data_IF_196686488706
#
_entry.id   IF_196686488706
#
_cell.length_a   1.000
_cell.length_b   1.000
_cell.length_c   1.000
_cell.angle_alpha   90.00
_cell.angle_beta   90.00
_cell.angle_gamma   90.00
#
_symmetry.space_group_name_H-M   'P 1'
#
loop_
_entity.id
_entity.type
_entity.pdbx_description
1 polymer ?
#
# COMPACT_ATOMS: atom_id res chain seq x y z
N UNK A 1 -1.51 -26.41 -10.68
CA UNK A 1 -2.25 -25.55 -11.13
C UNK A 1 -1.82 -24.51 -11.65
N UNK A 2 -2.55 -24.14 -12.77
CA UNK A 2 -1.75 -24.03 -14.00
C UNK A 2 -0.25 -22.74 -14.51
N UNK A 3 0.11 -22.16 -13.71
CA UNK A 3 1.16 -21.33 -13.41
C UNK A 3 2.22 -22.86 -12.97
N UNK A 4 1.92 -23.53 -11.92
CA UNK A 4 2.75 -24.37 -11.65
C UNK A 4 2.93 -26.12 -12.26
N UNK A 5 2.15 -25.91 -13.36
CA UNK A 5 2.07 -27.08 -14.29
C UNK A 5 2.65 -26.39 -15.63
N UNK A 6 2.55 -25.05 -16.28
CA UNK A 6 3.19 -24.80 -17.13
C UNK A 6 4.79 -24.54 -16.87
N UNK A 7 5.15 -24.75 -15.38
CA UNK A 7 6.24 -24.46 -15.05
C UNK A 7 6.88 -26.11 -15.00
N UNK A 8 6.30 -26.59 -14.35
CA UNK A 8 7.13 -28.33 -14.78
C UNK A 8 7.28 -28.64 -15.86
N UNK A 9 6.63 -28.18 -16.49
CA UNK A 9 6.59 -28.40 -18.76
C UNK A 9 7.55 -27.60 -19.32
N UNK A 10 8.41 -26.80 -18.23
CA UNK A 10 9.20 -25.90 -18.94
C UNK A 10 10.73 -27.03 -18.86
N UNK A 11 11.77 -27.12 -20.24
CA UNK A 11 12.59 -27.71 -19.98
C UNK A 11 13.77 -26.03 -19.47
N UNK A 12 15.26 -26.86 -18.67
CA UNK A 12 16.10 -25.34 -17.64
C UNK A 12 16.34 -24.69 -18.83
N UNK A 13 16.70 -24.81 -19.91
CA UNK A 13 17.29 -24.18 -21.01
C UNK A 13 16.16 -23.28 -21.83
N UNK A 14 15.04 -23.34 -21.53
CA UNK A 14 14.17 -22.49 -22.08
C UNK A 14 14.26 -20.99 -21.74
N UNK A 15 14.64 -20.25 -22.82
CA UNK A 15 14.46 -18.72 -22.18
C UNK A 15 13.43 -18.10 -21.48
N UNK A 16 11.45 -18.57 -21.84
CA UNK A 16 11.01 -18.37 -20.66
C UNK A 16 10.97 -18.79 -19.76
N UNK A 17 11.85 -19.61 -18.88
CA UNK A 17 11.96 -20.48 -17.56
C UNK A 17 11.63 -18.95 -16.26
N UNK A 18 12.53 -17.95 -17.03
CA UNK A 18 13.27 -17.07 -15.45
C UNK A 18 11.58 -16.23 -15.71
N UNK A 19 10.57 -15.79 -16.94
CA UNK A 19 9.95 -15.22 -16.78
C UNK A 19 8.58 -15.93 -15.91
N UNK A 20 8.50 -17.33 -16.10
CA UNK A 20 7.05 -18.30 -16.11
C UNK A 20 7.96 -18.34 -14.58
N UNK A 21 8.95 -18.30 -13.62
CA UNK A 21 9.47 -18.74 -12.28
C UNK A 21 9.10 -17.08 -11.64
N UNK A 22 8.91 -16.34 -12.22
CA UNK A 22 9.34 -14.54 -11.63
C UNK A 22 6.87 -14.90 -12.12
N UNK A 23 6.26 -15.12 -13.08
CA UNK A 23 4.94 -15.05 -12.76
C UNK A 23 4.38 -15.75 -11.69
N UNK A 24 4.87 -17.09 -11.46
CA UNK A 24 4.67 -17.77 -10.66
C UNK A 24 4.50 -17.00 -8.98
N UNK A 25 5.83 -16.80 -9.01
CA UNK A 25 6.57 -16.04 -7.95
C UNK A 25 5.46 -14.97 -7.30
N UNK A 26 4.90 -13.94 -8.47
CA UNK A 26 4.14 -12.75 -8.15
C UNK A 26 2.66 -13.62 -7.86
N UNK A 27 2.37 -14.41 -8.26
CA UNK A 27 1.29 -15.13 -7.52
C UNK A 27 0.66 -15.96 -6.67
N UNK A 28 2.27 -15.98 -6.39
CA UNK A 28 1.99 -16.83 -4.48
C UNK A 28 2.20 -15.80 -4.10
N UNK A 29 2.75 -14.66 -4.04
CA UNK A 29 2.94 -13.46 -3.20
C UNK A 29 1.21 -12.50 -2.75
N UNK A 30 0.67 -12.64 -4.29
CA UNK A 30 -0.96 -12.33 -4.11
C UNK A 30 -1.58 -12.88 -3.47
N UNK A 31 -1.30 -14.34 -3.45
CA UNK A 31 -2.59 -15.13 -2.58
C UNK A 31 -2.04 -15.20 -1.18
N UNK A 32 -0.55 -14.70 -0.72
CA UNK A 32 -0.39 -14.76 0.28
C UNK A 32 -0.74 -13.70 1.26
N UNK A 33 -0.51 -12.52 0.05
CA UNK A 33 -1.06 -11.01 1.08
C UNK A 33 -2.55 -11.32 1.22
N UNK A 34 -3.32 -12.04 -0.14
CA UNK A 34 -4.96 -12.40 0.15
C UNK A 34 -5.33 -12.99 1.80
N UNK A 35 -4.75 -14.65 1.84
CA UNK A 35 -5.49 -15.60 2.61
C UNK A 35 -4.21 -15.49 4.24
N UNK A 36 -3.10 -14.70 3.71
CA UNK A 36 -2.69 -15.71 4.87
C UNK A 36 -1.34 -17.14 4.86
N UNK A 37 -1.68 -17.58 3.68
CA UNK A 37 -0.74 -18.74 3.43
C UNK A 37 1.11 -18.32 3.67
N UNK A 38 1.06 -18.08 5.12
CA UNK A 38 2.44 -17.96 4.91
C UNK A 38 3.84 -18.99 4.30
N UNK A 39 3.13 -20.83 4.33
CA UNK A 39 3.66 -21.75 3.38
C UNK A 39 4.26 -21.75 2.58
N UNK A 40 3.43 -20.95 1.58
CA UNK A 40 3.92 -20.36 0.14
C UNK A 40 5.01 -19.44 0.04
N UNK A 41 5.47 -18.54 1.24
CA UNK A 41 6.46 -17.52 1.39
C UNK A 41 7.84 -18.06 1.07
N UNK A 42 7.90 -19.82 1.10
CA UNK A 42 9.21 -20.48 1.01
C UNK A 42 9.42 -20.83 -1.01
N UNK A 43 8.12 -21.27 -1.25
CA UNK A 43 8.69 -21.48 -2.95
C UNK A 43 8.17 -20.37 -3.31
N UNK A 44 7.54 -18.95 -3.36
CA UNK A 44 8.05 -17.24 -3.80
C UNK A 44 9.00 -16.86 -3.86
N UNK A 45 9.97 -17.29 -2.14
CA UNK A 45 11.54 -17.37 -2.42
C UNK A 45 12.11 -17.54 -3.19
N UNK A 46 12.24 -19.07 -3.43
CA UNK A 46 13.24 -19.95 -4.08
C UNK A 46 13.08 -19.29 -5.63
N UNK A 47 11.66 -19.24 -5.99
CA UNK A 47 11.86 -18.50 -7.29
C UNK A 47 12.18 -17.47 -7.79
N UNK A 48 11.88 -16.08 -6.85
CA UNK A 48 12.27 -15.51 -7.15
C UNK A 48 14.16 -15.25 -7.21
N UNK A 49 14.52 -15.86 -6.24
CA UNK A 49 16.31 -15.80 -5.94
C UNK A 49 16.10 -16.70 -7.42
N UNK A 50 15.74 -17.81 -7.88
CA UNK A 50 16.43 -18.51 -9.66
C UNK A 50 16.17 -17.71 -10.12
N UNK A 51 15.46 -16.59 -10.41
CA UNK A 51 15.02 -15.62 -11.40
C UNK A 51 16.29 -14.28 -11.48
N UNK A 52 16.43 -14.14 -9.91
CA UNK A 52 17.76 -13.05 -9.61
C UNK A 52 19.14 -13.52 -10.10
N UNK A 53 19.27 -14.82 -9.64
CA UNK A 53 20.20 -15.36 -10.64
C UNK A 53 20.60 -15.86 -11.76
N UNK A 54 19.61 -15.47 -12.63
CA UNK A 54 19.50 -15.61 -14.11
C UNK A 54 19.40 -14.74 -14.75
N UNK A 55 19.34 -13.82 -14.06
CA UNK A 55 19.26 -11.97 -14.77
C UNK A 55 20.50 -11.42 -14.93
N UNK A 56 21.53 -11.05 -16.01
CA UNK A 56 21.99 -9.77 -16.01
C UNK A 56 21.80 -8.73 -15.06
N UNK A 57 22.93 -8.12 -14.50
CA UNK A 57 22.98 -7.15 -13.62
C UNK A 57 21.93 -5.66 -14.18
N UNK A 58 22.35 -5.29 -15.21
CA UNK A 58 21.64 -4.19 -16.11
C UNK A 58 20.21 -5.03 -16.39
N UNK A 59 19.43 -5.82 -16.26
CA UNK A 59 17.91 -6.52 -17.23
C UNK A 59 16.74 -5.59 -16.41
N UNK A 60 16.11 -4.76 -17.39
CA UNK A 60 14.97 -4.10 -16.75
C UNK A 60 14.15 -5.09 -15.89
N UNK A 61 13.82 -6.51 -16.30
CA UNK A 61 13.29 -7.51 -14.68
C UNK A 61 13.70 -7.56 -13.83
N UNK A 62 15.01 -7.21 -13.74
CA UNK A 62 15.97 -7.27 -12.23
C UNK A 62 15.30 -6.51 -11.08
N UNK A 63 14.85 -5.36 -11.10
CA UNK A 63 13.87 -4.83 -9.60
C UNK A 63 12.59 -5.21 -9.30
N UNK A 64 12.09 -5.93 -10.62
CA UNK A 64 10.80 -6.66 -10.40
C UNK A 64 11.04 -8.14 -9.66
N UNK A 65 12.25 -8.34 -9.50
CA UNK A 65 12.40 -9.90 -9.56
C UNK A 65 12.67 -9.78 -7.79
N UNK A 66 13.80 -8.77 -7.49
CA UNK A 66 14.48 -8.16 -6.25
C UNK A 66 13.48 -7.81 -5.37
N UNK A 67 12.40 -7.00 -5.81
CA UNK A 67 10.69 -6.62 -4.86
C UNK A 67 10.46 -8.13 -4.46
N UNK A 68 9.69 -9.21 -5.46
CA UNK A 68 9.60 -10.04 -5.24
C UNK A 68 9.76 -11.00 -3.88
N UNK A 69 11.28 -10.73 -4.46
CA UNK A 69 12.31 -11.74 -3.45
C UNK A 69 12.58 -11.11 -1.94
N UNK A 70 12.47 -9.80 -1.89
CA UNK A 70 12.23 -8.84 -0.58
C UNK A 70 10.66 -9.02 -0.26
N UNK A 71 9.42 -9.20 -0.63
CA UNK A 71 8.43 -9.08 -0.41
C UNK A 71 7.90 -10.68 0.75
N UNK A 72 8.89 -11.62 -0.32
CA UNK A 72 8.64 -13.15 0.50
C UNK A 72 9.45 -13.71 1.49
N UNK A 73 10.64 -12.64 1.66
CA UNK A 73 11.51 -12.73 2.95
C UNK A 73 10.68 -12.03 3.87
N UNK A 74 9.96 -10.55 4.12
CA UNK A 74 9.36 -9.88 4.74
C UNK A 74 8.14 -10.75 5.30
N UNK A 75 7.71 -11.66 4.93
CA UNK A 75 6.29 -12.33 5.43
C UNK A 75 6.77 -13.33 5.81
N UNK A 76 8.16 -13.86 5.87
CA UNK A 76 8.57 -15.14 6.70
C UNK A 76 8.40 -14.78 7.99
N UNK A 77 8.31 -15.83 8.88
CA UNK A 77 8.75 -16.11 10.31
C UNK A 77 9.96 -15.46 10.49
N UNK A 78 11.31 -15.61 9.82
CA UNK A 78 12.07 -15.24 10.32
C UNK A 78 12.55 -14.15 9.90
N UNK A 79 12.32 -13.51 9.22
CA UNK A 79 12.32 -11.74 9.35
C UNK A 79 11.35 -11.14 11.04
N UNK A 80 10.23 -11.90 11.27
CA UNK A 80 9.94 -11.49 12.14
C UNK A 80 10.73 -11.65 13.57
N UNK A 81 11.67 -12.58 13.39
CA UNK A 81 11.91 -12.84 14.49
C UNK A 81 13.41 -12.70 14.51
N UNK A 82 14.18 -12.31 13.01
CA UNK A 82 15.58 -11.80 13.03
C UNK A 82 16.15 -10.55 12.26
N UNK A 83 16.95 -9.91 13.26
CA UNK A 83 16.84 -8.37 12.33
C UNK A 83 17.82 -8.47 11.42
N UNK A 84 19.13 -9.47 11.32
CA UNK A 84 19.68 -9.86 9.86
C UNK A 84 18.79 -9.96 8.86
N UNK A 85 17.71 -10.76 9.21
CA UNK A 85 16.58 -11.05 7.94
C UNK A 85 16.10 -9.65 7.67
N UNK A 86 15.70 -9.12 8.50
CA UNK A 86 14.84 -7.41 8.24
C UNK A 86 16.14 -6.38 7.28
N UNK A 87 17.21 -6.56 7.43
CA UNK A 87 18.51 -5.70 7.09
C UNK A 87 18.23 -6.39 5.69
N UNK A 88 18.60 -7.75 5.49
CA UNK A 88 18.41 -8.66 4.10
C UNK A 88 17.15 -8.07 3.12
N UNK A 89 16.07 -7.84 4.08
CA UNK A 89 14.75 -7.18 3.31
C UNK A 89 15.02 -5.90 2.88
N UNK A 90 15.83 -4.71 3.63
CA UNK A 90 16.09 -3.28 3.21
C UNK A 90 16.94 -3.42 2.06
N UNK A 91 17.99 -4.14 2.17
CA UNK A 91 18.99 -4.53 0.90
C UNK A 91 18.48 -4.91 -0.22
N UNK A 92 17.39 -6.00 -0.34
CA UNK A 92 16.79 -5.95 -1.50
C UNK A 92 16.21 -5.16 -2.19
N UNK A 93 15.06 -4.46 -1.72
CA UNK A 93 14.34 -2.91 -1.73
C UNK A 93 15.00 -2.15 -2.09
N UNK A 94 16.39 -1.75 -1.78
CA UNK A 94 17.20 -0.87 -1.59
C UNK A 94 17.75 -0.91 -2.98
N UNK A 95 18.11 -2.34 -3.27
CA UNK A 95 18.62 -2.11 -4.66
C UNK A 95 17.77 -2.48 -6.17
N UNK A 96 16.22 -2.81 -5.57
CA UNK A 96 15.24 -2.89 -6.26
C UNK A 96 15.08 -1.45 -6.73
N UNK A 97 15.37 -0.42 -5.91
CA UNK A 97 14.99 1.24 -5.81
C UNK A 97 15.89 1.81 -6.77
N UNK A 98 17.74 1.31 -6.56
CA UNK A 98 18.77 1.61 -7.03
C UNK A 98 18.57 1.36 -9.19
N UNK A 99 18.27 0.16 -9.23
CA UNK A 99 18.25 -0.18 -10.22
C UNK A 99 16.75 0.54 -11.00
N UNK A 100 15.93 1.24 -10.56
CA UNK A 100 15.03 1.74 -11.19
C UNK A 100 14.87 3.07 -11.41
N UNK A 101 14.81 3.35 -12.85
CA UNK A 101 15.10 4.87 -13.31
C UNK A 101 14.19 6.05 -12.69
N UNK A 102 14.37 6.91 -12.49
CA UNK A 102 13.55 8.17 -12.42
C UNK A 102 12.38 8.20 -12.89
N UNK A 103 11.09 8.11 -12.65
CA UNK A 103 10.15 8.48 -13.24
C UNK A 103 9.22 6.79 -13.85
N UNK A 104 10.15 5.90 -13.92
CA UNK A 104 9.47 4.87 -13.63
C UNK A 104 8.26 4.30 -13.43
N UNK A 105 7.16 3.74 -13.98
CA UNK A 105 5.64 3.66 -13.37
C UNK A 105 5.38 2.69 -11.65
N UNK A 106 6.77 1.90 -11.69
CA UNK A 106 6.95 1.54 -10.23
C UNK A 106 7.25 1.57 -9.39
N UNK A 107 8.17 2.86 -9.85
CA UNK A 107 9.12 3.38 -9.05
C UNK A 107 8.55 3.86 -7.39
N UNK A 108 7.15 4.33 -7.47
CA UNK A 108 6.78 4.97 -6.48
C UNK A 108 6.35 3.34 -5.54
N UNK A 109 6.09 2.64 -6.35
CA UNK A 109 5.49 1.26 -5.30
C UNK A 109 7.27 1.02 -4.45
N UNK A 110 8.22 0.69 -5.48
CA UNK A 110 9.30 0.36 -5.07
C UNK A 110 10.25 1.23 -3.78
N UNK A 111 9.59 2.56 -3.27
CA UNK A 111 10.17 3.34 -2.80
C UNK A 111 8.97 3.09 -1.66
N UNK A 112 7.77 3.50 -1.53
CA UNK A 112 6.82 2.65 -0.44
C UNK A 112 7.56 1.38 0.06
N UNK A 113 7.54 0.36 -0.65
CA UNK A 113 8.11 -0.90 -0.39
C UNK A 113 9.15 -1.02 0.64
N UNK A 114 10.44 -0.08 0.43
CA UNK A 114 11.58 0.28 1.21
C UNK A 114 11.78 0.61 2.22
N UNK A 115 10.34 1.83 2.35
CA UNK A 115 10.16 2.98 3.37
C UNK A 115 9.33 2.24 4.41
N UNK A 116 8.21 1.20 3.99
CA UNK A 116 7.51 0.09 4.75
C UNK A 116 8.87 -0.58 5.47
N UNK A 117 9.74 -1.41 4.89
CA UNK A 117 11.18 -2.20 4.92
C UNK A 117 11.83 -1.72 6.22
N UNK A 118 12.27 -0.63 5.94
CA UNK A 118 12.56 0.50 6.83
C UNK A 118 12.07 0.83 8.47
N UNK A 119 11.02 1.05 8.27
CA UNK A 119 10.13 1.24 9.19
C UNK A 119 10.12 -0.33 10.33
N UNK A 120 9.87 -1.45 9.86
CA UNK A 120 9.93 -2.57 10.59
C UNK A 120 11.35 -3.28 10.59
N UNK A 121 12.60 -2.73 10.19
CA UNK A 121 13.63 -3.16 10.19
C UNK A 121 14.12 -3.10 11.90
N UNK A 122 13.24 -2.35 12.76
CA UNK A 122 13.57 -2.51 14.27
C UNK A 122 12.44 -2.85 14.68
N UNK A 123 12.77 -3.66 16.41
CA UNK A 123 11.80 -3.77 17.02
C UNK A 123 10.93 -2.17 17.86
N UNK A 124 9.98 -2.22 18.31
CA UNK A 124 9.43 -0.89 18.35
C UNK A 124 10.18 -0.32 19.69
N UNK A 125 10.88 -1.02 20.20
CA UNK A 125 11.62 -0.69 21.54
C UNK A 125 13.35 -0.47 21.21
N UNK A 126 14.24 -0.77 19.92
CA UNK A 126 15.04 -0.83 19.24
C UNK A 126 14.95 -0.05 17.97
N UNK A 127 14.06 0.33 17.00
CA UNK A 127 14.24 1.08 15.62
C UNK A 127 15.10 2.10 15.69
N UNK A 128 16.31 1.72 15.07
CA UNK A 128 16.97 3.02 15.23
C UNK A 128 16.86 4.15 14.50
N UNK A 129 16.96 5.09 14.80
CA UNK A 129 16.21 6.88 14.31
C UNK A 129 16.74 6.88 12.83
N UNK A 130 17.42 6.66 12.90
CA UNK A 130 18.28 6.59 11.03
C UNK A 130 17.33 5.85 9.90
N UNK A 131 16.57 4.78 10.25
CA UNK A 131 16.39 3.85 9.56
C UNK A 131 14.68 4.50 9.07
N UNK A 132 13.96 4.82 10.41
CA UNK A 132 12.89 5.48 10.59
C UNK A 132 13.25 7.03 9.73
N UNK A 133 14.16 7.87 9.94
CA UNK A 133 14.54 8.90 8.83
C UNK A 133 14.22 8.52 7.55
N UNK A 134 15.32 7.43 7.20
CA UNK A 134 15.47 7.19 5.47
C UNK A 134 13.99 6.95 5.16
N UNK A 135 13.14 5.88 5.86
CA UNK A 135 11.91 5.70 6.08
C UNK A 135 10.86 6.82 5.32
N UNK A 136 10.64 7.89 6.07
CA UNK A 136 10.09 8.67 6.26
C UNK A 136 10.94 9.83 4.82
N UNK A 137 12.22 9.61 4.37
CA UNK A 137 12.60 10.28 3.08
C UNK A 137 12.46 9.28 1.84
N UNK A 138 11.95 7.57 1.96
CA UNK A 138 11.93 7.58 0.49
C UNK A 138 10.18 7.20 0.69
N UNK A 139 9.19 7.48 1.68
CA UNK A 139 8.02 7.64 1.64
C UNK A 139 7.83 9.18 0.76
N UNK A 140 8.55 10.47 1.75
CA UNK A 140 7.99 11.40 0.65
C UNK A 140 8.89 11.91 -0.54
N UNK A 141 9.49 10.68 -0.84
CA UNK A 141 10.28 10.68 -2.55
C UNK A 141 8.95 10.49 -3.15
N UNK A 142 8.11 8.99 -2.76
CA UNK A 142 6.68 8.32 -3.34
C UNK A 142 5.76 9.24 -3.24
N UNK A 143 5.48 9.81 -2.46
CA UNK A 143 4.40 11.12 -2.41
C UNK A 143 4.48 11.98 -3.72
N UNK A 144 5.70 12.63 -3.86
CA UNK A 144 6.01 13.99 -4.50
C UNK A 144 6.57 13.35 -6.09
N UNK A 145 6.55 12.03 -6.59
CA UNK A 145 6.57 11.40 -7.71
C UNK A 145 5.46 11.92 -8.60
N UNK A 146 4.69 13.09 -9.14
CA UNK A 146 3.76 13.32 -9.90
C UNK A 146 3.23 12.73 -11.12
N UNK A 147 4.40 11.67 -11.57
CA UNK A 147 3.62 11.07 -13.22
C UNK A 147 3.10 9.64 -12.12
N UNK A 148 3.06 9.34 -11.12
CA UNK A 148 2.54 8.17 -10.58
C UNK A 148 0.68 8.30 -10.34
N UNK A 149 -0.04 7.02 -9.73
CA UNK A 149 -1.13 7.22 -9.81
C UNK A 149 -1.61 8.17 -8.37
N UNK A 150 -2.45 8.76 -7.99
CA UNK A 150 -2.86 9.50 -6.92
C UNK A 150 -2.78 8.40 -5.73
N UNK A 151 -3.36 7.57 -6.25
CA UNK A 151 -3.79 6.61 -4.72
C UNK A 151 -2.70 6.38 -4.21
N UNK A 152 -1.39 5.95 -4.62
CA UNK A 152 -0.32 5.13 -4.09
C UNK A 152 0.59 6.57 -3.76
N UNK A 153 0.47 7.80 -4.55
CA UNK A 153 0.91 9.08 -3.56
C UNK A 153 0.36 9.54 -2.27
N UNK A 154 -0.94 8.99 -1.91
CA UNK A 154 -1.90 9.14 -0.70
C UNK A 154 -1.16 8.61 -0.01
N UNK A 155 -1.17 7.25 -0.08
CA UNK A 155 -0.77 6.24 1.11
C UNK A 155 0.91 6.63 1.43
N UNK A 156 1.94 6.95 0.72
CA UNK A 156 3.09 7.59 0.58
C UNK A 156 3.29 8.61 1.29
N UNK A 157 2.47 9.72 0.95
CA UNK A 157 2.35 10.76 1.72
C UNK A 157 1.84 10.70 3.34
N UNK A 158 0.90 9.39 3.74
CA UNK A 158 0.31 9.19 5.13
C UNK A 158 0.89 8.71 5.12
N UNK A 159 1.80 7.47 4.84
CA UNK A 159 3.32 7.13 5.53
C UNK A 159 4.45 7.81 5.91
N UNK A 160 4.61 8.78 5.23
CA UNK A 160 5.46 9.86 5.27
C UNK A 160 5.50 10.74 6.92
N UNK A 161 3.93 11.02 6.57
CA UNK A 161 3.29 11.70 8.02
C UNK A 161 2.98 11.36 9.34
N UNK A 162 2.94 9.88 9.40
CA UNK A 162 3.03 9.01 10.60
C UNK A 162 4.44 8.73 10.71
N UNK A 163 5.60 8.29 10.19
CA UNK A 163 6.49 8.11 10.55
C UNK A 163 7.62 9.16 11.27
N UNK A 164 6.88 10.60 10.73
CA UNK A 164 7.54 11.78 11.41
C UNK A 164 7.10 12.56 12.41
N UNK A 165 5.76 12.03 12.74
CA UNK A 165 5.18 12.00 14.17
C UNK A 165 5.93 10.97 14.73
N UNK A 166 6.20 9.66 14.79
CA UNK A 166 6.99 8.43 15.31
C UNK A 166 8.18 8.79 16.03
N UNK A 167 9.16 9.82 14.62
CA UNK A 167 10.22 10.34 15.43
C UNK A 167 9.75 11.85 16.25
N UNK A 168 8.94 12.21 16.73
CA UNK A 168 8.76 13.34 17.72
C UNK A 168 8.77 14.67 16.78
N UNK A 169 9.12 14.53 15.33
CA UNK A 169 8.55 15.68 13.94
C UNK A 169 7.37 16.14 13.49
N UNK A 170 6.64 16.88 14.20
CA UNK A 170 5.51 17.20 13.79
C UNK A 170 5.23 17.99 12.47
N UNK A 171 6.04 18.99 12.49
CA UNK A 171 6.15 20.04 11.54
C UNK A 171 5.91 19.21 10.30
N UNK A 172 7.66 18.14 9.58
CA UNK A 172 7.73 17.04 8.82
C UNK A 172 6.59 16.12 8.92
N UNK A 173 5.48 16.04 9.97
CA UNK A 173 4.53 15.10 10.46
C UNK A 173 3.16 15.82 9.30
N UNK A 174 3.43 16.98 9.80
CA UNK A 174 2.43 17.70 8.83
C UNK A 174 2.47 18.30 7.57
N UNK A 175 3.54 18.24 7.03
CA UNK A 175 3.80 18.77 5.30
C UNK A 175 3.66 17.17 5.00
N UNK A 176 3.71 15.91 5.27
CA UNK A 176 2.98 14.53 4.78
C UNK A 176 1.26 14.22 4.75
N UNK A 177 1.20 14.81 6.06
CA UNK A 177 -0.63 14.86 6.13
C UNK A 177 -1.25 15.71 5.19
N UNK A 178 -0.34 16.68 5.09
CA UNK A 178 -0.86 18.11 4.19
C UNK A 178 -0.97 17.23 2.80
N UNK A 179 0.12 16.73 2.22
CA UNK A 179 -0.05 16.61 1.05
C UNK A 179 -1.12 15.39 0.88
N UNK A 180 -1.21 14.15 2.06
CA UNK A 180 -2.15 12.98 1.49
C UNK A 180 -3.76 13.86 1.76
N UNK A 181 -3.67 14.79 2.29
CA UNK A 181 -5.13 15.17 2.62
C UNK A 181 -5.42 16.17 1.34
N UNK A 182 -4.51 16.71 0.85
CA UNK A 182 -4.70 17.42 -0.66
C UNK A 182 -4.52 16.55 -2.04
N UNK A 183 -3.92 15.43 -1.68
CA UNK A 183 -4.52 13.73 -3.15
C UNK A 183 -6.32 13.21 -2.90
N UNK A 184 -7.13 13.73 -1.52
CA UNK A 184 -8.13 13.02 -1.13
C UNK A 184 -9.12 13.08 -2.88
N UNK A 185 -9.35 14.40 -2.94
CA UNK A 185 -10.04 14.52 -4.18
C UNK A 185 -9.63 13.77 -5.51
N UNK A 186 -8.41 13.61 -5.55
CA UNK A 186 -7.71 12.87 -6.83
C UNK A 186 -8.01 11.12 -6.76
N UNK A 187 -8.15 10.75 -5.58
CA UNK A 187 -8.32 9.07 -5.42
C UNK A 187 -9.99 8.95 -5.47
N UNK A 188 -10.74 9.81 -5.06
CA UNK A 188 -12.12 9.42 -5.18
C UNK A 188 -13.26 9.87 -6.53
N UNK A 189 -12.15 9.76 -7.93
CA UNK A 189 -13.41 10.04 -8.91
C UNK A 189 -14.59 9.30 -8.99
N UNK A 190 -15.83 9.82 -8.87
CA UNK A 190 -17.18 9.81 -9.34
C UNK A 190 -18.04 8.68 -9.97
N UNK A 191 -16.62 8.37 -10.72
CA UNK A 191 -17.10 7.55 -11.73
C UNK A 191 -16.42 6.10 -11.86
N UNK A 192 -16.06 5.40 -10.70
CA UNK A 192 -15.05 4.27 -10.51
C UNK A 192 -16.78 3.21 -9.94
N UNK A 193 -16.21 1.79 -10.14
CA UNK A 193 -17.32 0.97 -9.61
C UNK A 193 -17.32 0.83 -8.25
N UNK A 194 -18.85 0.49 -7.14
CA UNK A 194 -19.02 0.81 -6.12
C UNK A 194 -17.54 0.05 -5.03
N UNK A 195 -17.42 -1.06 -5.57
CA UNK A 195 -16.58 -1.97 -4.99
C UNK A 195 -14.70 -1.90 -4.94
N UNK A 196 -14.79 -0.68 -5.91
CA UNK A 196 -13.28 -0.10 -5.93
C UNK A 196 -13.23 0.95 -5.19
N UNK A 197 -14.60 1.86 -5.35
CA UNK A 197 -14.78 3.08 -4.77
C UNK A 197 -14.58 3.11 -2.77
N UNK A 198 -15.39 2.04 -2.12
CA UNK A 198 -15.32 1.43 -0.71
C UNK A 198 -13.96 1.24 -0.97
N UNK A 199 -13.16 0.35 -1.37
CA UNK A 199 -11.82 -0.34 -1.11
C UNK A 199 -10.98 1.29 -0.64
N UNK A 200 -10.95 2.03 -1.43
CA UNK A 200 -10.45 3.33 -1.98
C UNK A 200 -10.89 4.11 -0.83
N UNK A 201 -12.19 4.24 0.14
CA UNK A 201 -12.63 4.97 0.73
C UNK A 201 -12.07 4.39 2.59
N UNK A 202 -11.76 3.40 2.05
CA UNK A 202 -11.44 2.26 3.62
C UNK A 202 -9.58 2.92 3.76
N UNK A 203 -8.94 3.11 2.80
CA UNK A 203 -7.91 3.94 2.83
C UNK A 203 -7.63 5.30 3.45
N UNK A 204 -8.42 6.16 3.44
CA UNK A 204 -8.64 7.51 3.51
C UNK A 204 -9.47 7.47 4.71
N UNK A 205 -10.15 6.73 5.72
CA UNK A 205 -10.52 6.54 7.06
C UNK A 205 -9.33 6.94 8.33
N UNK A 206 -9.94 7.74 9.08
CA UNK A 206 -9.09 8.44 10.09
C UNK A 206 -7.77 9.09 9.20
N UNK A 207 -7.41 9.84 8.19
CA UNK A 207 -6.56 10.77 7.63
C UNK A 207 -6.65 11.74 8.14
N UNK A 208 -8.09 12.47 8.18
CA UNK A 208 -8.56 14.11 8.27
C UNK A 208 -8.26 14.10 9.57
N UNK A 209 -8.52 13.45 10.78
CA UNK A 209 -8.68 13.23 12.36
C UNK A 209 -7.39 13.11 12.83
N UNK A 210 -6.24 12.62 11.79
CA UNK A 210 -4.77 12.37 11.93
C UNK A 210 -3.81 13.97 11.62
N UNK A 211 -4.30 14.77 10.80
CA UNK A 211 -3.79 15.34 10.02
C UNK A 211 -4.23 16.88 11.48
N UNK A 212 -5.61 16.30 11.51
CA UNK A 212 -6.40 17.46 12.49
C UNK A 212 -5.49 18.16 13.67
N UNK A 213 -5.27 16.46 14.47
CA UNK A 213 -4.79 16.24 15.89
C UNK A 213 -3.63 16.73 15.40
N UNK A 214 -2.47 16.54 14.92
CA UNK A 214 -1.15 16.69 13.97
C UNK A 214 -1.11 18.37 13.99
N UNK A 215 -1.93 19.11 13.41
CA UNK A 215 -1.73 20.35 13.45
C UNK A 215 -2.25 21.32 14.46
N UNK A 216 -3.02 20.78 15.36
CA UNK A 216 -2.96 21.52 16.75
C UNK A 216 -1.99 21.19 17.68
N UNK A 217 -1.36 20.26 17.30
CA UNK A 217 -0.21 19.98 17.98
C UNK A 217 1.16 21.09 17.39
N UNK A 218 1.30 21.32 16.22
CA UNK A 218 1.74 22.22 15.59
C UNK A 218 1.39 23.53 15.70
N UNK A 219 0.53 24.06 16.70
CA UNK A 219 -0.20 25.24 17.23
C UNK A 219 -0.77 26.16 16.19
N UNK A 220 -1.42 24.89 15.16
CA UNK A 220 -2.02 25.45 13.74
C UNK A 220 -3.74 25.06 13.86
N UNK A 221 -4.58 25.77 14.60
CA UNK A 221 -5.87 24.99 14.60
C UNK A 221 -7.10 25.68 13.42
N UNK A 222 -6.55 26.65 12.98
CA UNK A 222 -7.28 27.23 11.92
C UNK A 222 -6.71 26.21 10.81
N UNK A 223 -5.82 25.69 10.61
CA UNK A 223 -5.51 24.39 9.28
C UNK A 223 -6.16 22.81 10.04
N UNK A 224 -5.95 22.75 10.88
CA UNK A 224 -6.59 21.68 11.61
C UNK A 224 -8.48 21.85 10.67
N UNK A 225 -8.81 22.63 10.98
CA UNK A 225 -10.10 22.68 10.74
C UNK A 225 -10.46 22.67 9.33
N UNK A 226 -9.49 23.25 8.53
CA UNK A 226 -9.68 23.19 6.91
C UNK A 226 -9.30 21.60 6.71
N UNK A 227 -8.11 21.12 7.09
CA UNK A 227 -7.96 19.78 6.61
C UNK A 227 -8.98 18.63 7.07
N UNK A 228 -9.47 18.88 8.39
CA UNK A 228 -10.77 18.00 8.91
C UNK A 228 -12.10 18.02 7.93
N UNK A 229 -12.22 19.53 7.44
CA UNK A 229 -13.28 20.17 6.56
C UNK A 229 -12.97 19.23 4.85
N UNK A 230 -11.81 19.39 4.66
CA UNK A 230 -12.03 19.03 3.36
C UNK A 230 -11.96 17.31 3.41
N UNK A 231 -11.37 16.58 4.16
CA UNK A 231 -11.01 15.59 4.08
C UNK A 231 -12.51 14.63 4.41
N UNK A 232 -13.54 15.35 5.46
CA UNK A 232 -14.97 15.16 5.22
C UNK A 232 -15.76 15.19 4.23
N UNK A 233 -15.49 16.86 3.33
CA UNK A 233 -16.27 16.96 2.01
C UNK A 233 -16.23 16.16 1.12
N UNK A 234 -15.24 15.35 0.79
CA UNK A 234 -14.67 13.78 -0.08
C UNK A 234 -15.76 12.62 0.38
N UNK A 235 -15.74 12.39 1.72
CA UNK A 235 -16.81 11.53 2.14
C UNK A 235 -17.94 11.62 2.18
N UNK A 236 -18.33 12.85 2.79
CA UNK A 236 -20.04 13.50 2.54
C UNK A 236 -19.74 13.18 1.12
N UNK A 237 -19.49 14.25 -0.17
CA UNK A 237 -20.11 14.04 -1.60
C UNK A 237 -20.12 12.27 -1.79
N UNK A 238 -19.65 11.54 -1.28
CA UNK A 238 -19.83 9.84 -2.38
C UNK A 238 -20.90 9.50 -1.52
N UNK A 239 -21.25 9.56 0.78
CA UNK A 239 -22.72 9.65 0.96
C UNK A 239 -23.52 9.87 0.43
N UNK A 240 -23.66 11.30 0.13
CA UNK A 240 -25.04 11.68 -0.79
C UNK A 240 -25.47 11.36 -2.04
N UNK A 241 -24.39 11.26 -3.01
CA UNK A 241 -24.12 10.17 -4.12
C UNK A 241 -25.19 8.73 -4.38
N UNK A 242 -24.30 8.27 -2.67
CA UNK A 242 -25.31 7.05 -2.21
C UNK A 242 -26.36 6.50 -2.60
N UNK A 243 -27.14 7.87 -1.82
CA UNK A 243 -28.58 8.14 -1.38
C UNK A 243 -29.18 8.86 -2.51
N UNK A 244 -28.77 9.43 -3.17
CA UNK A 244 -29.34 9.63 -4.61
C UNK A 244 -29.43 8.89 -5.57
N UNK A 245 -28.54 7.43 -5.80
CA UNK A 245 -28.90 6.26 -7.00
C UNK A 245 -29.77 5.64 -5.77
N UNK A 246 -29.87 5.91 -4.64
CA UNK A 246 -30.78 4.33 -4.32
C UNK A 246 -32.06 5.56 -3.82
N UNK A 247 -32.28 6.71 -4.25
CA UNK A 247 -33.85 6.95 -4.28
C UNK A 247 -34.09 6.62 -5.72
N UNK A 248 -33.07 7.44 -6.44
CA UNK A 248 -33.55 6.02 -7.99
C UNK A 248 -33.86 5.09 -8.24
N UNK A 249 -33.27 4.09 -7.30
CA UNK A 249 -33.67 2.86 -7.23
C UNK A 249 -34.60 2.66 -6.45
N UNK A 250 -35.01 3.09 -5.75
CA UNK A 250 -36.74 3.38 -4.83
C UNK A 250 -37.90 3.80 -5.97
N UNK A 251 -37.37 4.78 -7.00
CA UNK A 251 -38.43 5.18 -7.98
C UNK A 251 -38.47 4.13 -8.62
N UNK A 252 -37.70 3.01 -9.11
CA UNK A 252 -38.02 2.52 -10.70
C UNK A 252 -37.81 0.63 -10.08
N UNK A 253 -37.39 0.45 -8.64
CA UNK A 253 -37.66 -0.79 -7.94
C UNK A 253 -37.78 -0.98 -6.64
N UNK A 254 -38.87 -0.43 -5.49
CA UNK A 254 -38.92 -0.38 -4.09
C UNK A 254 -38.53 -1.65 -3.57
N UNK A 255 -39.00 -2.67 -4.23
CA UNK A 255 -38.86 -4.35 -3.22
C UNK A 255 -36.98 -4.24 -3.24
N UNK A 256 -36.24 -3.63 -4.29
CA UNK A 256 -34.64 -4.14 -4.58
C UNK A 256 -34.08 -2.59 -3.32
N UNK A 257 -34.44 -1.82 -2.81
CA UNK A 257 -34.57 -0.87 -2.49
C UNK A 257 -34.47 -1.26 -1.22
N UNK A 258 -35.44 -1.40 -0.54
CA UNK A 258 -35.86 -2.23 0.86
C UNK A 258 -35.22 -3.04 1.19
N UNK A 259 -34.75 -4.00 -0.37
CA UNK A 259 -33.83 -5.33 0.16
C UNK A 259 -32.67 -4.65 0.33
N UNK A 260 -31.87 -3.99 -0.23
CA UNK A 260 -30.67 -3.50 -0.25
C UNK A 260 -30.47 -2.69 1.47
N UNK A 261 -31.59 -1.75 1.70
CA UNK A 261 -31.13 -1.01 3.13
C UNK A 261 -31.27 -1.88 4.16
N UNK A 262 -32.11 -3.34 4.19
CA UNK A 262 -32.38 -4.40 5.07
C UNK A 262 -30.76 -4.69 4.92
N UNK A 263 -30.09 -5.40 4.38
CA UNK A 263 -28.95 -5.98 3.99
C UNK A 263 -27.88 -4.98 4.32
N UNK A 264 -27.88 -3.45 4.06
CA UNK A 264 -26.87 -2.44 4.83
C UNK A 264 -27.17 -2.34 6.31
N UNK A 265 -28.13 -2.57 7.20
CA UNK A 265 -28.16 -2.11 8.49
C UNK A 265 -27.80 -3.41 9.27
N UNK A 266 -28.00 -5.10 8.57
CA UNK A 266 -27.47 -6.14 9.22
C UNK A 266 -26.02 -6.23 8.88
N UNK A 267 -24.96 -5.36 7.98
CA UNK A 267 -24.17 -4.85 7.61
C UNK A 267 -23.21 -4.02 8.77
N UNK A 268 -23.43 -2.57 9.04
CA UNK A 268 -23.53 -1.83 10.07
C UNK A 268 -23.30 -2.06 11.55
N UNK A 269 -24.64 -2.79 11.69
CA UNK A 269 -24.64 -3.57 12.92
C UNK A 269 -23.83 -5.26 12.98
N UNK A 270 -23.41 -5.46 12.21
CA UNK A 270 -22.24 -6.92 12.31
C UNK A 270 -21.11 -5.79 12.50
N UNK A 271 -20.39 -5.08 12.28
CA UNK A 271 -19.24 -4.46 12.39
C UNK A 271 -18.88 -3.60 13.47
N UNK A 272 -19.99 -3.10 14.29
CA UNK A 272 -19.86 -2.34 15.39
C UNK A 272 -19.95 -3.41 16.90
N UNK A 273 -20.09 -4.37 16.61
CA UNK A 273 -20.44 -5.74 17.09
C UNK A 273 -19.25 -5.94 17.78
N UNK A 274 -17.91 -6.01 17.08
CA UNK A 274 -17.10 -6.80 17.14
C UNK A 274 -15.42 -5.97 18.49
N UNK A 275 -16.14 -5.18 19.04
CA UNK A 275 -15.29 -4.19 20.08
C UNK A 275 -14.97 -4.66 21.14
#
# INVERSE_FOLDING_TARGET
GLLRDALALTPADDPKLPRRRHNLAVALMTRISQTMRIDEAREARELADAVIAALPPDSPDLPGALTVAAAARRTSLRALLSSTARDEVVALYRRAVEATPPGHPTRTQRLSNLGGALRDSGSRRRRRSGDLVEAAERFRQAALERQCAPVLRLDAARSWGEVRAELGDWDGALEGYVVAVDLLHSVAPRHLVRDDQEFLLSRTVGLGAAAAACAVRCGRPGLAVGLLEQARGVILSHAFDADSDLTRLRESAPDLADRFEELRQALDTATDGQG
#
